data_IF_631954841026
#
_entry.id   IF_631954841026
#
_cell.length_a   1.000
_cell.length_b   1.000
_cell.length_c   1.000
_cell.angle_alpha   90.00
_cell.angle_beta   90.00
_cell.angle_gamma   90.00
#
_symmetry.space_group_name_H-M   'P 1'
#
loop_
_entity.id
_entity.type
_entity.pdbx_description
1 polymer ?
#
# COMPACT_ATOMS: atom_id res chain seq x y z
N UNK A 1 -8.29 -4.34 39.27
CA UNK A 1 -9.08 -5.89 38.19
C UNK A 1 -8.10 -6.22 37.49
N UNK A 2 -6.94 -6.98 37.45
CA UNK A 2 -5.56 -7.42 36.63
C UNK A 2 -6.06 -8.34 35.72
N UNK A 3 -7.34 -9.39 36.33
CA UNK A 3 -7.38 -10.60 35.43
C UNK A 3 -7.90 -10.33 34.15
N UNK A 4 -8.68 -9.60 33.50
CA UNK A 4 -9.54 -8.70 32.59
C UNK A 4 -8.43 -9.73 31.21
N UNK A 5 -6.86 -9.15 31.40
CA UNK A 5 -6.22 -8.99 30.64
C UNK A 5 -5.79 -10.56 30.11
N UNK A 6 -5.74 -11.17 31.40
CA UNK A 6 -5.05 -12.61 31.31
C UNK A 6 -6.57 -13.67 30.60
N UNK A 7 -7.60 -13.26 30.79
CA UNK A 7 -8.71 -13.86 30.06
C UNK A 7 -9.49 -13.81 28.89
N UNK A 8 -8.83 -12.13 28.19
CA UNK A 8 -8.50 -11.59 26.66
C UNK A 8 -7.83 -12.90 26.29
N UNK A 9 -6.22 -13.26 26.61
CA UNK A 9 -5.32 -13.89 26.57
C UNK A 9 -5.72 -15.18 26.13
N UNK A 10 -5.93 -15.77 26.98
CA UNK A 10 -6.51 -17.17 27.28
C UNK A 10 -8.16 -17.24 25.82
N UNK A 11 -9.01 -16.28 25.90
CA UNK A 11 -10.01 -16.63 24.74
C UNK A 11 -9.14 -16.56 23.49
N UNK A 12 -8.06 -15.71 23.39
CA UNK A 12 -7.01 -15.47 21.90
C UNK A 12 -7.03 -17.03 21.51
N UNK A 13 -6.08 -17.05 22.62
CA UNK A 13 -5.19 -18.51 22.59
C UNK A 13 -6.17 -19.99 22.09
N UNK A 14 -7.44 -19.72 22.60
CA UNK A 14 -8.08 -20.60 22.36
C UNK A 14 -8.78 -20.84 20.98
N UNK A 15 -8.88 -18.98 20.29
CA UNK A 15 -9.33 -19.35 19.53
C UNK A 15 -8.32 -19.23 17.94
N UNK A 16 -7.32 -19.24 18.42
CA UNK A 16 -5.99 -19.22 17.74
C UNK A 16 -5.50 -20.57 17.33
N UNK A 17 -6.15 -21.73 18.41
CA UNK A 17 -6.12 -23.22 18.49
C UNK A 17 -6.61 -23.65 17.31
N UNK A 18 -8.60 -23.00 17.42
CA UNK A 18 -9.12 -23.36 15.96
C UNK A 18 -9.39 -22.72 15.23
N UNK A 19 -8.73 -21.34 14.66
CA UNK A 19 -8.62 -20.79 13.42
C UNK A 19 -7.65 -21.31 12.91
N UNK A 20 -6.57 -21.51 14.00
CA UNK A 20 -5.10 -21.27 13.81
C UNK A 20 -4.22 -20.02 13.49
N UNK A 21 -3.03 -19.62 14.08
CA UNK A 21 -2.01 -18.81 13.94
C UNK A 21 -1.85 -18.10 12.60
N UNK A 22 -2.34 -18.26 11.42
CA UNK A 22 -2.43 -17.62 10.52
C UNK A 22 -3.46 -17.01 10.04
N UNK A 23 -4.76 -17.60 10.40
CA UNK A 23 -5.87 -17.16 10.10
C UNK A 23 -6.25 -16.06 10.21
N UNK A 24 -6.21 -15.73 12.01
CA UNK A 24 -6.64 -14.84 12.14
C UNK A 24 -5.87 -13.43 11.83
N UNK A 25 -4.79 -13.29 11.83
CA UNK A 25 -3.78 -12.04 11.29
C UNK A 25 -4.44 -11.92 10.33
N UNK A 26 -4.51 -13.18 8.67
CA UNK A 26 -4.64 -12.89 7.61
C UNK A 26 -6.37 -12.30 7.29
N UNK A 27 -7.35 -12.36 8.30
CA UNK A 27 -8.57 -11.85 7.96
C UNK A 27 -8.49 -10.55 8.58
N UNK A 28 -7.79 -10.80 9.60
CA UNK A 28 -7.86 -9.00 10.22
C UNK A 28 -6.94 -8.07 9.74
N UNK A 29 -5.79 -8.07 9.11
CA UNK A 29 -5.52 -7.61 7.67
C UNK A 29 -6.64 -6.80 6.48
N UNK A 30 -7.21 -8.15 6.04
CA UNK A 30 -8.97 -7.93 4.90
C UNK A 30 -9.39 -6.66 5.63
N UNK A 31 -10.19 -7.25 7.02
CA UNK A 31 -10.88 -6.19 7.48
C UNK A 31 -10.35 -4.58 7.82
N UNK A 32 -9.09 -4.73 8.22
CA UNK A 32 -8.42 -3.31 8.96
C UNK A 32 -8.31 -2.47 7.67
N UNK A 33 -7.69 -3.24 6.60
CA UNK A 33 -7.62 -2.49 5.24
C UNK A 33 -9.44 -2.01 4.52
N UNK A 34 -10.23 -2.73 4.52
CA UNK A 34 -11.57 -2.06 4.19
C UNK A 34 -12.43 -0.91 5.40
N UNK A 35 -11.88 -1.60 6.37
CA UNK A 35 -12.32 -0.33 7.95
C UNK A 35 -11.48 0.99 7.49
N UNK A 36 -9.73 0.85 7.15
CA UNK A 36 -9.27 2.12 6.58
C UNK A 36 -9.34 3.02 5.60
N UNK A 37 -9.89 1.98 4.37
CA UNK A 37 -10.83 2.93 3.15
C UNK A 37 -11.79 3.46 3.69
N UNK A 38 -12.77 2.55 4.58
CA UNK A 38 -14.45 2.76 5.11
C UNK A 38 -13.74 4.61 6.43
N UNK A 39 -13.19 4.25 6.72
CA UNK A 39 -12.44 5.55 7.92
C UNK A 39 -12.66 6.91 7.06
N UNK A 40 -10.98 6.11 6.14
CA UNK A 40 -10.71 7.52 5.01
C UNK A 40 -11.95 8.39 4.37
N UNK A 41 -13.14 7.44 3.70
CA UNK A 41 -14.09 8.05 2.87
C UNK A 41 -15.46 8.88 3.87
N UNK A 42 -15.37 8.27 5.23
CA UNK A 42 -16.00 8.78 6.02
C UNK A 42 -15.47 9.94 6.61
N UNK A 43 -14.41 10.05 7.12
CA UNK A 43 -13.56 11.53 7.66
C UNK A 43 -12.98 11.76 6.21
N UNK A 44 -13.00 11.91 5.15
CA UNK A 44 -12.96 12.75 4.03
C UNK A 44 -14.08 13.96 3.96
N UNK A 45 -15.18 13.34 4.60
CA UNK A 45 -16.52 13.93 4.72
C UNK A 45 -16.40 15.13 5.27
N UNK A 46 -15.91 14.97 6.77
CA UNK A 46 -15.94 15.44 7.83
C UNK A 46 -14.62 16.46 7.87
N UNK A 47 -13.89 16.28 7.05
CA UNK A 47 -12.24 17.06 7.23
C UNK A 47 -12.32 18.20 5.98
N UNK A 48 -13.53 18.23 4.94
CA UNK A 48 -13.77 19.83 4.05
C UNK A 48 -14.05 20.47 4.54
N UNK A 49 -13.95 21.12 6.27
CA UNK A 49 -13.83 22.32 6.42
C UNK A 49 -12.53 23.21 6.84
N UNK A 50 -11.67 22.20 7.31
CA UNK A 50 -10.56 23.11 7.73
C UNK A 50 -8.95 23.02 7.13
N UNK A 51 -9.32 22.72 5.61
CA UNK A 51 -7.51 22.62 5.21
C UNK A 51 -7.25 23.04 3.97
N UNK A 52 -7.39 24.22 3.65
CA UNK A 52 -6.80 24.68 2.29
C UNK A 52 -5.06 25.31 2.99
N UNK A 53 -4.22 24.90 2.67
CA UNK A 53 -2.48 25.30 2.78
C UNK A 53 -2.04 24.18 3.22
N UNK A 54 -0.87 24.24 2.23
CA UNK A 54 0.38 23.38 2.83
C UNK A 54 0.87 21.91 2.16
N UNK A 55 0.90 21.75 0.76
CA UNK A 55 1.83 21.16 -0.17
C UNK A 55 3.86 22.02 0.55
N UNK A 56 4.64 21.61 0.84
CA UNK A 56 5.54 20.98 0.08
C UNK A 56 6.24 19.40 0.43
N UNK A 57 7.27 19.27 0.09
CA UNK A 57 7.67 17.67 -1.23
C UNK A 57 8.35 17.03 -0.37
N UNK A 58 7.83 15.39 -0.62
CA UNK A 58 8.72 14.68 0.06
C UNK A 58 8.69 13.27 -0.92
N UNK A 59 8.97 13.02 -2.10
CA UNK A 59 9.32 11.90 -2.46
C UNK A 59 10.53 10.92 -2.00
N UNK A 60 9.17 9.99 -1.38
CA UNK A 60 10.20 8.64 -1.13
C UNK A 60 9.57 7.48 -2.04
N UNK A 61 9.92 7.51 -3.41
CA UNK A 61 10.11 6.13 -4.11
C UNK A 61 11.14 4.86 -3.61
N UNK A 62 10.88 4.71 -1.87
CA UNK A 62 11.28 3.46 -2.05
C UNK A 62 11.04 2.05 -2.89
N UNK A 63 11.18 2.02 -3.72
CA UNK A 63 11.13 1.30 -5.11
C UNK A 63 12.42 0.48 -5.59
N UNK A 64 13.31 0.25 -5.34
CA UNK A 64 14.66 -0.34 -6.40
C UNK A 64 16.12 0.87 -5.86
N UNK A 65 16.53 0.53 -5.06
CA UNK A 65 17.81 0.33 -5.02
C UNK A 65 18.54 -0.47 -5.73
N UNK A 66 19.05 -0.30 -7.16
CA UNK A 66 20.21 -0.66 -7.90
C UNK A 66 20.70 0.28 -8.55
N UNK A 67 21.80 0.64 -8.79
CA UNK A 67 22.52 1.79 -9.09
C UNK A 67 23.71 1.04 -9.73
N UNK A 68 23.67 0.59 -11.19
CA UNK A 68 24.84 0.75 -11.52
C UNK A 68 24.70 1.03 -13.29
N UNK A 69 25.64 1.85 -13.65
CA UNK A 69 26.46 2.17 -14.32
C UNK A 69 25.77 3.14 -15.51
N UNK A 70 25.91 4.69 -15.44
CA UNK A 70 26.45 5.28 -16.76
C UNK A 70 27.47 4.80 -17.39
N UNK A 71 27.12 4.39 -18.73
CA UNK A 71 27.69 4.75 -20.01
C UNK A 71 27.19 4.24 -21.54
N UNK A 72 26.99 4.95 -22.25
CA UNK A 72 27.48 4.79 -23.41
C UNK A 72 26.46 5.45 -24.49
N UNK A 73 26.59 6.61 -24.93
CA UNK A 73 26.06 7.29 -26.29
C UNK A 73 26.62 6.79 -27.46
N UNK A 74 25.72 5.76 -27.87
CA UNK A 74 26.14 5.05 -29.13
C UNK A 74 25.38 4.62 -30.10
N UNK A 75 25.41 5.37 -31.78
CA UNK A 75 24.15 5.68 -32.66
C UNK A 75 23.75 4.79 -33.00
N UNK A 76 22.60 5.46 -33.81
CA UNK A 76 21.96 5.01 -35.32
C UNK A 76 22.23 3.12 -35.76
N UNK A 77 21.35 2.18 -37.04
CA UNK A 77 20.36 2.80 -36.89
C UNK A 77 18.83 2.24 -37.56
N UNK A 78 18.04 2.50 -38.14
CA UNK A 78 16.80 1.39 -38.60
C UNK A 78 15.92 0.81 -37.76
N UNK A 79 14.68 1.94 -37.68
CA UNK A 79 13.21 1.33 -38.13
C UNK A 79 12.57 2.39 -38.33
N UNK A 80 12.52 3.09 -39.39
CA UNK A 80 11.68 3.54 -39.92
C UNK A 80 10.72 2.75 -40.86
N UNK A 81 9.70 2.21 -39.73
CA UNK A 81 8.37 1.83 -40.47
C UNK A 81 7.50 2.89 -41.41
N UNK A 82 8.20 3.62 -42.63
CA UNK A 82 7.50 3.97 -43.84
C UNK A 82 6.51 3.22 -44.85
N UNK A 83 5.60 1.98 -44.06
CA UNK A 83 4.84 1.24 -45.30
C UNK A 83 3.52 1.49 -44.72
N UNK A 84 3.05 2.80 -44.99
CA UNK A 84 1.63 3.41 -45.12
C UNK A 84 1.66 4.96 -45.35
N UNK A 85 0.68 4.75 -46.71
CA UNK A 85 0.08 6.10 -47.66
C UNK A 85 0.84 6.96 -48.36
N UNK A 86 1.03 5.85 -49.46
CA UNK A 86 0.62 6.42 -50.96
C UNK A 86 1.39 5.93 -51.69
N UNK A 87 0.07 4.56 -52.20
CA UNK A 87 -0.56 4.06 -53.65
C UNK A 87 -1.70 3.67 -54.14
#
# INVERSE_FOLDING_TARGET
MPFAWWELVLILLVLLLVFGAKRLPEMGRSLGKGMREFKDSVSGLDDRDDRETIHPPAELPAASSDPATPAEPHGIPAEETERERVS
#
